data_IF_667564942655
#
_entry.id   IF_667564942655
#
_cell.length_a   1.000
_cell.length_b   1.000
_cell.length_c   1.000
_cell.angle_alpha   90.00
_cell.angle_beta   90.00
_cell.angle_gamma   90.00
#
_symmetry.space_group_name_H-M   'P 1'
#
loop_
_entity.id
_entity.type
_entity.pdbx_description
1 polymer ?
#
# COMPACT_ATOMS: atom_id res chain seq x y z
N UNK A 1 -20.22 19.51 -4.15
CA UNK A 1 -18.69 19.84 -2.86
C UNK A 1 -17.55 19.65 -3.56
N UNK A 2 -17.18 20.60 -3.05
CA UNK A 2 -15.66 20.78 -2.91
C UNK A 2 -14.37 20.22 -3.20
N UNK A 3 -13.46 19.93 -3.97
CA UNK A 3 -12.19 19.06 -4.24
C UNK A 3 -11.18 19.52 -4.38
N UNK A 4 -10.39 19.10 -3.46
CA UNK A 4 -8.88 19.07 -4.10
C UNK A 4 -7.98 17.98 -4.53
N UNK A 5 -7.79 18.10 -5.73
CA UNK A 5 -6.74 17.37 -6.46
C UNK A 5 -5.31 17.01 -6.14
N UNK A 6 -5.03 16.08 -5.68
CA UNK A 6 -3.34 15.97 -6.28
C UNK A 6 -3.12 14.99 -7.23
N UNK A 7 -1.81 14.96 -8.21
CA UNK A 7 -2.03 14.29 -9.07
C UNK A 7 -0.28 14.86 -9.93
N UNK A 8 0.64 14.41 -9.46
CA UNK A 8 1.62 14.51 -10.64
C UNK A 8 1.82 14.51 -12.34
N UNK A 9 1.08 13.85 -12.82
CA UNK A 9 0.87 14.11 -13.84
C UNK A 9 -0.41 15.03 -14.74
N UNK A 10 0.53 16.04 -15.15
CA UNK A 10 -0.64 16.77 -16.08
C UNK A 10 -1.85 16.53 -16.53
N UNK A 11 -1.42 15.53 -17.56
CA UNK A 11 -2.26 15.29 -18.54
C UNK A 11 -3.74 15.00 -17.28
N UNK A 12 -3.56 13.97 -16.54
CA UNK A 12 -4.29 13.06 -15.70
C UNK A 12 -5.39 14.20 -14.88
N UNK A 13 -4.45 15.08 -14.09
CA UNK A 13 -4.95 16.00 -13.41
C UNK A 13 -5.78 16.59 -13.98
N UNK A 14 -5.81 17.63 -15.06
CA UNK A 14 -6.77 18.10 -16.16
C UNK A 14 -7.57 17.44 -16.47
N UNK A 15 -7.78 16.45 -16.95
CA UNK A 15 -8.29 15.20 -17.16
C UNK A 15 -9.27 15.07 -15.72
N UNK A 16 -8.92 14.90 -14.97
CA UNK A 16 -9.66 14.68 -13.72
C UNK A 16 -10.40 16.03 -13.08
N UNK A 17 -9.66 17.02 -12.80
CA UNK A 17 -10.35 18.41 -12.98
C UNK A 17 -11.70 18.88 -14.18
N UNK A 18 -12.03 18.52 -15.06
CA UNK A 18 -12.46 18.40 -16.43
C UNK A 18 -13.43 17.16 -15.48
N UNK A 19 -13.59 16.34 -15.66
CA UNK A 19 -14.37 15.19 -15.20
C UNK A 19 -14.89 15.47 -13.67
N UNK A 20 -14.76 15.79 -12.81
CA UNK A 20 -14.89 16.08 -12.18
C UNK A 20 -16.06 17.68 -11.70
N UNK A 21 -15.56 18.56 -12.21
CA UNK A 21 -16.30 19.79 -12.98
C UNK A 21 -17.89 19.43 -13.89
N UNK A 22 -17.51 18.62 -14.73
CA UNK A 22 -18.82 17.93 -15.76
C UNK A 22 -19.87 17.28 -14.64
N UNK A 23 -19.99 17.11 -13.68
CA UNK A 23 -20.18 15.97 -12.62
C UNK A 23 -21.02 16.46 -11.73
N UNK A 24 -20.99 18.33 -11.77
CA UNK A 24 -21.41 19.35 -11.11
C UNK A 24 -20.59 19.28 -9.55
N UNK A 25 -19.56 19.06 -9.63
CA UNK A 25 -18.30 19.12 -8.37
C UNK A 25 -17.87 20.68 -8.48
N UNK A 26 -16.75 20.97 -7.77
CA UNK A 26 -15.86 22.35 -7.60
C UNK A 26 -14.68 21.73 -6.91
N UNK A 27 -13.97 21.84 -8.12
CA UNK A 27 -12.36 21.48 -7.96
C UNK A 27 -11.57 23.10 -7.18
N UNK A 28 -11.77 23.10 -5.62
CA UNK A 28 -10.82 24.23 -5.59
C UNK A 28 -9.23 24.77 -5.54
N UNK A 29 -8.80 23.59 -5.89
CA UNK A 29 -7.73 23.21 -6.41
C UNK A 29 -6.67 21.81 -6.89
N UNK A 30 -5.99 22.06 -7.63
CA UNK A 30 -5.37 21.14 -8.04
C UNK A 30 -3.62 20.96 -8.28
N UNK A 31 -3.09 20.13 -7.46
CA UNK A 31 -1.62 20.68 -6.99
C UNK A 31 -1.05 18.98 -7.87
N UNK A 32 0.51 19.27 -7.98
CA UNK A 32 1.23 18.14 -8.44
C UNK A 32 2.53 17.18 -7.35
N UNK A 33 1.95 17.43 -6.31
CA UNK A 33 2.76 17.20 -5.24
C UNK A 33 2.19 16.94 -3.98
N UNK A 34 3.03 16.32 -2.96
CA UNK A 34 2.62 16.16 -1.35
C UNK A 34 2.45 17.50 -0.59
N UNK A 35 3.55 18.07 -0.28
CA UNK A 35 3.56 19.41 0.20
C UNK A 35 2.15 20.26 0.20
N UNK A 36 1.86 20.89 -1.68
CA UNK A 36 1.19 21.25 -2.12
C UNK A 36 0.18 21.07 -1.51
N UNK A 37 -0.61 19.39 -2.03
CA UNK A 37 -1.34 18.95 -1.29
C UNK A 37 -1.98 19.80 0.04
N UNK A 38 -1.12 19.36 1.04
CA UNK A 38 -1.28 19.81 2.82
C UNK A 38 -1.89 21.18 2.30
N UNK A 39 -0.79 21.82 2.00
CA UNK A 39 -1.23 23.57 1.63
C UNK A 39 -2.97 23.88 1.37
N UNK A 40 -3.37 23.26 -0.05
CA UNK A 40 -4.17 23.49 -0.65
C UNK A 40 -5.61 22.73 -0.07
N UNK A 41 -5.23 21.79 1.24
CA UNK A 41 -6.35 21.27 1.84
C UNK A 41 -6.44 22.26 3.34
N UNK A 42 -5.50 23.12 4.11
CA UNK A 42 -5.69 23.90 5.29
C UNK A 42 -6.27 25.12 4.45
N UNK A 43 -6.04 25.42 3.53
CA UNK A 43 -6.16 26.57 2.62
C UNK A 43 -7.82 26.83 2.63
N UNK A 44 -8.19 25.53 1.52
CA UNK A 44 -9.68 25.77 1.08
C UNK A 44 -10.66 24.60 1.88
N UNK A 45 -10.67 23.77 3.08
CA UNK A 45 -10.89 23.40 3.32
C UNK A 45 -12.26 22.48 2.93
N UNK A 46 -11.90 21.43 1.94
CA UNK A 46 -12.39 21.00 0.75
C UNK A 46 -13.19 19.88 2.11
N UNK A 47 -14.16 19.11 0.82
CA UNK A 47 -14.88 18.18 1.18
C UNK A 47 -14.50 16.52 1.14
N UNK A 48 -13.85 16.65 0.60
CA UNK A 48 -12.84 15.23 -0.43
C UNK A 48 -11.81 15.99 -0.95
N UNK A 49 -10.47 15.29 -0.91
CA UNK A 49 -9.30 15.03 -1.25
C UNK A 49 -9.34 13.92 -2.34
N UNK A 50 -8.89 13.83 -3.59
CA UNK A 50 -8.36 12.72 -4.65
C UNK A 50 -6.64 13.46 -4.45
N UNK A 51 -6.53 11.89 -4.64
CA UNK A 51 -4.52 12.12 -4.30
C UNK A 51 -4.11 10.83 -5.40
N UNK A 52 -2.87 10.90 -5.57
CA UNK A 52 -2.62 10.06 -6.45
C UNK A 52 -1.50 9.78 -5.15
N UNK A 53 -0.64 7.95 -5.31
CA UNK A 53 -0.24 7.68 -3.96
C UNK A 53 1.53 8.05 -4.33
N UNK A 54 1.69 8.21 -5.47
CA UNK A 54 3.06 8.79 -5.83
C UNK A 54 3.68 10.01 -6.43
N UNK A 55 4.17 10.51 -5.72
CA UNK A 55 4.02 12.01 -6.23
C UNK A 55 5.39 12.32 -5.48
N UNK A 56 5.78 13.82 -6.38
CA UNK A 56 7.14 14.50 -6.34
C UNK A 56 7.27 14.82 -4.42
N UNK A 57 8.50 14.63 -3.26
CA UNK A 57 9.58 14.63 -4.07
C UNK A 57 10.05 13.24 -4.36
N UNK A 58 9.90 12.17 -3.61
CA UNK A 58 10.40 11.34 -3.65
C UNK A 58 9.92 10.15 -4.62
N UNK A 59 8.49 10.29 -5.40
CA UNK A 59 7.73 9.06 -6.37
C UNK A 59 7.66 7.69 -6.02
N UNK A 60 7.17 7.76 -4.55
CA UNK A 60 7.21 6.12 -3.69
C UNK A 60 5.73 6.48 -2.95
N UNK A 61 5.32 7.20 -1.79
CA UNK A 61 3.81 6.75 -0.69
C UNK A 61 3.58 8.49 -0.20
N UNK A 62 4.27 9.38 -0.93
CA UNK A 62 4.34 10.83 -0.21
C UNK A 62 2.43 11.09 -0.40
N UNK A 63 1.88 10.84 -1.27
CA UNK A 63 0.77 11.54 -1.67
C UNK A 63 -0.16 10.69 -0.56
N UNK A 64 -0.28 9.86 -0.40
CA UNK A 64 -0.67 8.51 0.76
C UNK A 64 -0.25 9.03 2.55
N UNK A 65 1.15 8.99 2.33
CA UNK A 65 1.44 10.00 3.89
C UNK A 65 0.82 11.05 3.90
N UNK A 66 0.73 12.08 2.71
CA UNK A 66 -0.15 13.09 3.28
C UNK A 66 -1.35 12.94 3.31
N UNK A 67 -2.04 12.33 2.61
CA UNK A 67 -3.60 12.04 3.17
C UNK A 67 -3.74 11.13 4.49
N UNK A 68 -2.83 10.42 5.13
CA UNK A 68 -2.89 10.00 6.46
C UNK A 68 -2.85 11.06 7.41
N UNK A 69 -1.70 12.16 7.33
CA UNK A 69 -1.22 12.81 8.09
C UNK A 69 -2.31 14.01 8.09
N UNK A 70 -3.25 14.39 6.80
CA UNK A 70 -4.66 15.28 6.63
C UNK A 70 -5.50 14.60 7.38
N UNK A 71 -5.84 12.87 7.70
CA UNK A 71 -6.73 12.18 8.55
C UNK A 71 -6.49 12.69 9.61
N UNK A 72 -5.33 12.46 10.19
CA UNK A 72 -5.05 12.72 11.36
C UNK A 72 -5.15 13.52 12.19
N UNK A 73 -5.59 14.90 11.49
CA UNK A 73 -5.43 15.96 11.67
C UNK A 73 -7.02 16.30 11.71
N UNK A 74 -7.75 15.81 10.86
CA UNK A 74 -8.82 16.10 10.71
C UNK A 74 -9.57 14.45 10.22
N UNK A 75 -10.20 13.57 11.03
CA UNK A 75 -10.76 12.26 10.65
C UNK A 75 -11.75 12.51 9.85
N UNK A 76 -12.75 13.49 10.05
CA UNK A 76 -14.06 13.89 9.15
C UNK A 76 -13.31 14.11 7.63
N UNK A 77 -12.16 14.54 7.36
CA UNK A 77 -11.50 14.73 5.71
C UNK A 77 -11.95 13.47 4.60
N UNK A 78 -13.21 13.45 4.06
CA UNK A 78 -13.09 12.54 2.82
C UNK A 78 -11.99 12.11 1.89
N UNK A 79 -10.84 11.09 1.65
CA UNK A 79 -10.11 10.91 0.77
C UNK A 79 -10.52 9.64 -0.26
N UNK A 80 -9.93 10.18 -1.27
CA UNK A 80 -9.97 8.84 -2.35
C UNK A 80 -8.48 8.79 -3.13
N UNK A 81 -8.09 7.85 -2.52
CA UNK A 81 -6.45 7.68 -3.44
C UNK A 81 -6.96 7.11 -5.17
N UNK A 82 -6.04 7.30 -5.65
CA UNK A 82 -6.21 6.85 -6.99
C UNK A 82 -3.96 6.15 -7.22
N UNK A 83 -4.54 4.96 -7.53
CA UNK A 83 -2.59 4.56 -7.63
C UNK A 83 -2.75 3.38 -8.69
N UNK A 84 -1.43 3.40 -9.07
CA UNK A 84 -1.66 2.79 -10.45
C UNK A 84 -1.13 1.10 -10.23
N UNK A 85 -0.58 0.54 -8.38
CA UNK A 85 -0.52 -0.18 -8.16
C UNK A 85 -1.06 -0.09 -6.37
N UNK A 86 -0.73 -1.59 -6.18
CA UNK A 86 -1.45 -1.37 -4.83
C UNK A 86 -0.25 -1.22 -3.85
N UNK A 87 -0.14 -0.11 -2.89
CA UNK A 87 0.88 -0.19 -2.04
C UNK A 87 0.36 -0.40 -0.53
N UNK A 88 0.42 -1.88 -0.15
CA UNK A 88 0.30 -2.32 0.72
C UNK A 88 0.29 -1.79 2.03
N UNK A 89 1.49 -1.19 2.10
CA UNK A 89 1.38 -0.76 3.88
C UNK A 89 0.88 0.11 4.57
N UNK A 90 0.55 1.53 3.55
CA UNK A 90 -0.26 2.78 4.15
C UNK A 90 -1.29 2.61 3.45
N UNK A 91 -1.86 1.26 2.92
CA UNK A 91 -3.14 1.21 2.61
C UNK A 91 -4.10 0.51 3.51
N UNK A 92 -3.64 -0.27 3.95
CA UNK A 92 -4.53 -0.68 5.31
C UNK A 92 -4.20 0.39 6.40
N UNK A 93 -3.44 1.03 6.42
CA UNK A 93 -3.30 2.06 7.76
C UNK A 93 -4.55 3.02 7.58
N UNK A 94 -4.38 3.78 6.01
CA UNK A 94 -5.51 4.30 5.86
C UNK A 94 -6.53 3.79 5.63
N UNK A 95 -7.40 2.89 5.16
CA UNK A 95 -8.73 2.37 5.61
C UNK A 95 -9.24 1.99 6.90
N UNK A 96 -7.87 1.86 7.54
CA UNK A 96 -8.48 1.44 9.31
C UNK A 96 -8.35 3.07 9.77
N UNK A 97 -7.95 3.67 9.04
CA UNK A 97 -8.22 5.55 9.76
C UNK A 97 -9.66 5.70 9.72
N UNK A 98 -9.76 6.39 11.05
CA UNK A 98 -11.36 6.79 11.25
C UNK A 98 -12.39 5.66 11.48
N UNK A 99 -11.76 4.31 11.44
CA UNK A 99 -13.05 2.94 11.23
C UNK A 99 -13.91 2.57 9.84
N UNK A 100 -12.43 3.66 8.57
CA UNK A 100 -12.25 3.34 7.61
C UNK A 100 -13.93 4.58 6.62
N UNK A 101 -14.63 5.23 7.75
CA UNK A 101 -15.22 6.55 7.21
C UNK A 101 -14.74 7.03 6.33
N UNK A 102 -15.01 7.92 5.26
CA UNK A 102 -14.88 8.31 4.16
C UNK A 102 -13.52 8.36 3.54
N UNK A 103 -13.52 6.81 3.17
CA UNK A 103 -12.12 6.64 2.76
C UNK A 103 -12.64 5.53 0.88
N UNK A 104 -11.74 6.32 0.17
CA UNK A 104 -11.53 5.19 -0.99
C UNK A 104 -10.57 5.01 -1.29
N UNK A 105 -10.28 3.70 -2.04
CA UNK A 105 -9.03 3.37 -2.77
C UNK A 105 -8.99 2.66 -3.77
N UNK A 106 -8.87 3.42 -4.93
CA UNK A 106 -9.07 3.20 -6.51
C UNK A 106 -8.07 3.09 -7.33
N UNK A 107 -7.37 2.00 -8.25
CA UNK A 107 -6.47 1.84 -9.00
C UNK A 107 -6.98 2.54 -10.40
N UNK A 108 -6.14 3.67 -11.22
CA UNK A 108 -5.95 4.44 -11.87
C UNK A 108 -6.70 3.62 -13.10
N UNK A 109 -6.78 2.40 -13.78
CA UNK A 109 -7.54 1.93 -14.66
C UNK A 109 -8.88 2.09 -14.30
N UNK A 110 -9.14 2.45 -12.91
CA UNK A 110 -10.91 2.61 -12.82
C UNK A 110 -11.50 4.20 -12.91
N UNK A 111 -10.49 5.02 -13.24
CA UNK A 111 -10.90 6.59 -13.82
C UNK A 111 -11.64 6.75 -15.25
N UNK A 112 -11.39 5.56 -15.87
CA UNK A 112 -11.54 5.26 -17.21
C UNK A 112 -12.89 4.83 -17.19
N UNK A 113 -13.59 4.25 -16.18
CA UNK A 113 -14.91 3.90 -16.36
C UNK A 113 -15.59 5.44 -15.24
N UNK A 114 -16.12 6.22 -15.98
CA UNK A 114 -16.17 7.72 -15.67
C UNK A 114 -17.07 7.55 -14.75
N UNK A 115 -18.09 6.61 -14.40
CA UNK A 115 -19.25 6.52 -13.74
C UNK A 115 -19.20 6.12 -12.73
N UNK A 116 -18.07 4.65 -12.70
CA UNK A 116 -17.92 4.08 -11.35
C UNK A 116 -16.94 4.60 -10.26
N UNK A 117 -16.11 5.77 -11.30
CA UNK A 117 -14.80 7.05 -10.49
C UNK A 117 -16.40 8.08 -9.65
N UNK A 118 -16.92 8.50 -10.64
CA UNK A 118 -17.80 9.81 -9.83
C UNK A 118 -18.78 9.26 -8.65
N UNK A 119 -19.27 7.70 -8.77
CA UNK A 119 -19.80 7.26 -7.65
C UNK A 119 -19.38 7.20 -6.68
N UNK A 120 -18.09 6.71 -6.47
CA UNK A 120 -17.10 6.04 -5.83
C UNK A 120 -17.16 7.27 -4.92
N UNK A 121 -16.39 8.71 -5.68
CA UNK A 121 -16.30 9.77 -5.35
C UNK A 121 -17.10 10.33 -4.33
N UNK A 122 -18.89 10.11 -4.86
CA UNK A 122 -19.69 10.66 -4.01
C UNK A 122 -19.93 10.53 -2.96
N UNK A 123 -19.77 8.66 -2.97
CA UNK A 123 -20.06 7.76 -1.51
C UNK A 123 -18.75 8.04 -0.58
N UNK A 124 -17.29 8.36 -0.78
CA UNK A 124 -16.55 8.58 -0.58
C UNK A 124 -16.64 9.77 0.57
N UNK A 125 -17.04 11.26 -0.34
CA UNK A 125 -17.43 12.37 0.42
C UNK A 125 -18.96 12.09 1.54
N UNK A 126 -19.63 11.52 1.21
CA UNK A 126 -20.92 11.09 2.12
C UNK A 126 -20.69 10.00 3.10
N UNK A 127 -19.45 9.76 3.83
CA UNK A 127 -18.45 9.18 5.11
C UNK A 127 -18.90 7.43 4.44
N UNK A 128 -19.02 6.97 3.03
CA UNK A 128 -18.98 5.69 2.62
C UNK A 128 -17.34 5.16 2.29
N UNK A 129 -17.35 4.07 2.43
CA UNK A 129 -15.73 2.84 2.53
C UNK A 129 -15.78 2.66 0.89
N UNK A 130 -14.70 2.86 -0.12
CA UNK A 130 -14.94 2.27 -1.51
C UNK A 130 -13.51 2.13 -1.73
N UNK A 131 -13.38 0.56 -1.90
CA UNK A 131 -11.98 -0.03 -2.43
C UNK A 131 -11.90 -1.00 -3.49
N UNK A 132 -11.24 -0.92 -4.41
CA UNK A 132 -11.14 -1.60 -5.41
C UNK A 132 -10.84 -3.20 -4.96
N UNK A 133 -11.18 -3.94 -5.82
CA UNK A 133 -11.88 -5.23 -5.61
C UNK A 133 -10.10 -6.08 -5.58
N UNK A 134 -9.37 -5.58 -6.78
CA UNK A 134 -7.68 -5.77 -6.69
C UNK A 134 -7.19 -5.53 -5.21
N UNK A 135 -7.38 -4.45 -4.83
CA UNK A 135 -6.50 -3.74 -3.54
C UNK A 135 -6.84 -5.15 -2.53
N UNK A 136 -8.33 -5.38 -2.31
CA UNK A 136 -9.20 -6.01 -1.35
C UNK A 136 -8.10 -7.51 -1.10
N UNK A 137 -8.29 -8.32 -2.78
CA UNK A 137 -7.26 -8.98 -2.73
C UNK A 137 -5.99 -9.28 -2.35
N UNK A 138 -4.37 -8.21 -2.75
CA UNK A 138 -3.66 -8.03 -2.33
C UNK A 138 -3.63 -7.82 -0.73
N UNK A 139 -4.28 -6.85 -0.56
CA UNK A 139 -4.44 -7.02 1.46
C UNK A 139 -4.85 -7.79 2.49
N UNK A 140 -5.87 -8.91 1.94
CA UNK A 140 -6.03 -10.28 2.02
C UNK A 140 -4.86 -11.10 2.20
N UNK A 141 -4.19 -11.33 0.76
CA UNK A 141 -3.15 -12.10 0.37
C UNK A 141 -1.75 -11.83 1.01
N UNK A 142 -1.85 -10.57 1.71
CA UNK A 142 -0.66 -10.32 2.61
C UNK A 142 -0.78 -10.65 4.02
N UNK A 143 -2.23 -10.70 4.68
CA UNK A 143 -2.05 -11.27 5.94
C UNK A 143 -2.15 -12.87 6.31
N UNK A 144 -2.17 -13.48 4.73
CA UNK A 144 -1.74 -14.97 4.78
C UNK A 144 -0.24 -14.79 4.21
N UNK A 145 1.00 -13.57 4.25
CA UNK A 145 2.20 -14.31 3.91
C UNK A 145 2.67 -14.64 5.03
N UNK A 146 3.39 -15.87 4.79
CA UNK A 146 3.92 -16.55 6.19
C UNK A 146 5.23 -15.77 6.52
N UNK A 147 5.96 -15.43 5.53
CA UNK A 147 7.31 -15.19 6.01
C UNK A 147 7.37 -13.94 6.86
N UNK A 148 6.11 -13.15 7.49
CA UNK A 148 6.10 -11.76 8.25
C UNK A 148 6.07 -13.29 9.90
N UNK A 149 5.74 -13.90 9.45
CA UNK A 149 5.90 -14.61 10.65
C UNK A 149 7.58 -14.75 11.35
N UNK A 150 8.06 -14.82 10.49
CA UNK A 150 9.92 -14.80 11.07
C UNK A 150 10.07 -13.58 11.43
N UNK A 151 11.48 -13.62 12.32
CA UNK A 151 12.31 -12.36 12.74
C UNK A 151 12.78 -12.01 11.74
N UNK A 152 13.18 -10.62 11.90
CA UNK A 152 14.55 -10.09 11.15
C UNK A 152 15.49 -10.75 11.28
N UNK A 153 16.13 -11.22 11.83
CA UNK A 153 17.17 -12.61 11.77
C UNK A 153 17.12 -13.78 11.14
N UNK A 154 15.48 -14.43 11.20
CA UNK A 154 15.52 -15.44 10.39
C UNK A 154 15.22 -14.97 9.04
N UNK A 155 14.60 -13.53 8.68
CA UNK A 155 14.71 -12.99 7.16
C UNK A 155 16.00 -13.30 6.34
N UNK A 156 16.74 -12.43 7.55
CA UNK A 156 18.60 -12.54 6.86
C UNK A 156 18.91 -13.93 6.54
N UNK A 157 18.86 -15.00 7.32
CA UNK A 157 19.20 -16.39 7.44
C UNK A 157 18.30 -16.75 5.88
N UNK A 158 17.36 -16.58 5.69
CA UNK A 158 16.69 -17.33 4.47
C UNK A 158 16.77 -16.37 3.24
N UNK A 159 17.03 -14.90 3.25
CA UNK A 159 17.55 -14.16 2.05
C UNK A 159 19.24 -15.18 1.72
N UNK A 160 19.99 -15.55 2.53
CA UNK A 160 21.46 -16.05 2.33
C UNK A 160 21.16 -17.44 1.49
N UNK A 161 20.17 -18.18 2.59
CA UNK A 161 19.67 -19.46 1.69
C UNK A 161 19.10 -19.18 0.23
N UNK A 162 18.70 -18.26 -0.25
CA UNK A 162 17.51 -18.32 -0.88
C UNK A 162 18.54 -17.68 -2.36
N UNK A 163 19.72 -17.16 -2.22
CA UNK A 163 21.17 -17.25 -2.92
C UNK A 163 21.71 -18.39 -3.02
N UNK A 164 21.13 -19.74 -2.39
CA UNK A 164 22.23 -20.69 -2.78
C UNK A 164 23.16 -20.70 -1.53
N UNK A 165 23.28 -19.92 -0.51
CA UNK A 165 24.40 -20.41 0.35
C UNK A 165 24.54 -21.56 0.87
N UNK A 166 25.71 -22.11 1.45
CA UNK A 166 25.42 -23.49 2.27
C UNK A 166 25.41 -22.57 3.82
N UNK A 167 24.84 -23.91 4.85
CA UNK A 167 24.94 -23.20 6.37
C UNK A 167 26.61 -22.04 6.78
N UNK A 168 27.74 -23.26 6.08
CA UNK A 168 28.80 -22.90 6.76
C UNK A 168 29.14 -21.12 5.99
N UNK A 169 28.60 -20.98 5.08
CA UNK A 169 28.52 -19.55 4.03
C UNK A 169 27.46 -18.68 5.15
N UNK A 170 26.69 -19.21 5.07
CA UNK A 170 25.41 -18.17 6.04
C UNK A 170 26.46 -18.04 7.23
N UNK A 171 26.69 -18.72 8.27
CA UNK A 171 27.30 -18.71 9.36
C UNK A 171 28.65 -17.77 9.42
N UNK A 172 29.39 -17.93 8.30
CA UNK A 172 30.40 -16.93 8.22
C UNK A 172 29.97 -15.56 7.97
N UNK A 173 28.64 -15.45 7.28
CA UNK A 173 28.49 -13.87 6.83
C UNK A 173 27.72 -13.58 8.33
N UNK A 174 27.11 -14.24 8.43
CA UNK A 174 26.25 -13.79 9.45
C UNK A 174 27.06 -13.61 11.00
N UNK A 175 27.87 -14.09 11.24
CA UNK A 175 29.20 -13.93 12.03
C UNK A 175 28.72 -14.66 13.61
N UNK A 176 27.99 -16.19 13.37
CA UNK A 176 27.40 -17.38 14.02
C UNK A 176 27.95 -18.23 14.03
N UNK A 177 27.64 -19.63 14.82
CA UNK A 177 27.95 -20.96 13.99
C UNK A 177 27.07 -21.85 13.40
N UNK A 178 27.51 -22.90 12.59
CA UNK A 178 26.84 -23.18 11.89
C UNK A 178 25.30 -24.17 12.55
N UNK A 179 25.29 -24.52 14.06
CA UNK A 179 24.48 -24.85 14.57
C UNK A 179 23.35 -23.61 14.93
N UNK A 180 24.01 -22.38 15.37
CA UNK A 180 22.59 -21.52 15.35
C UNK A 180 22.37 -20.99 14.35
N UNK A 181 22.69 -21.22 12.99
CA UNK A 181 22.23 -21.21 11.61
C UNK A 181 20.64 -22.72 11.64
N UNK A 182 21.32 -23.85 11.78
CA UNK A 182 20.43 -24.91 11.68
C UNK A 182 19.44 -24.66 12.51
N UNK A 183 19.24 -24.22 14.11
CA UNK A 183 18.50 -23.61 14.58
C UNK A 183 17.47 -22.65 13.92
N UNK A 184 17.91 -21.58 13.44
CA UNK A 184 17.01 -20.69 12.73
C UNK A 184 16.23 -21.14 11.61
N UNK A 185 17.17 -22.25 10.73
CA UNK A 185 16.00 -22.61 9.86
C UNK A 185 15.15 -23.77 10.24
N UNK A 186 15.41 -24.35 11.10
CA UNK A 186 14.21 -25.17 11.84
C UNK A 186 12.82 -23.96 12.71
N UNK A 187 13.34 -23.15 12.72
CA UNK A 187 12.45 -22.00 13.57
C UNK A 187 11.62 -21.96 11.62
N UNK A 188 12.08 -21.49 10.66
CA UNK A 188 11.85 -20.86 9.78
C UNK A 188 11.25 -22.05 9.12
N UNK A 189 11.31 -23.13 9.11
CA UNK A 189 10.30 -24.10 8.58
C UNK A 189 9.19 -24.79 9.41
N UNK A 190 9.34 -24.17 10.72
CA UNK A 190 7.91 -24.17 11.44
C UNK A 190 7.20 -23.17 11.26
N UNK A 191 8.09 -21.71 11.09
CA UNK A 191 6.82 -20.78 11.18
C UNK A 191 5.84 -20.96 9.66
N UNK A 192 7.01 -21.07 8.46
CA UNK A 192 6.41 -21.35 6.96
C UNK A 192 4.98 -22.88 7.20
N UNK A 193 5.44 -23.40 8.10
CA UNK A 193 4.12 -24.59 8.16
C UNK A 193 4.98 -25.50 7.30
N UNK A 194 6.07 -26.20 6.84
CA UNK A 194 6.65 -27.14 6.45
C UNK A 194 7.26 -28.36 7.24
N UNK A 195 6.23 -29.02 7.40
CA UNK A 195 6.76 -30.06 8.48
C UNK A 195 6.86 -31.16 7.50
N UNK A 196 8.49 -31.99 8.26
CA UNK A 196 8.74 -32.63 7.52
C UNK A 196 8.02 -33.44 6.80
N UNK A 197 8.27 -34.09 5.41
CA UNK A 197 7.81 -34.62 4.75
C UNK A 197 8.60 -35.79 4.02
N UNK A 198 8.58 -36.98 3.47
CA UNK A 198 9.33 -37.80 2.60
C UNK A 198 9.66 -37.61 1.34
N UNK A 199 8.82 -36.66 0.97
CA UNK A 199 9.20 -36.17 -0.80
C UNK A 199 9.07 -34.68 -0.40
N UNK A 200 9.61 -34.02 -0.07
CA UNK A 200 9.97 -32.62 0.33
C UNK A 200 10.78 -31.76 0.86
N UNK A 201 11.55 -31.00 -0.26
CA UNK A 201 13.03 -30.42 0.07
C UNK A 201 12.41 -29.00 0.43
N UNK A 202 12.54 -29.29 2.09
CA UNK A 202 11.64 -28.03 2.86
C UNK A 202 12.15 -27.16 2.49
N UNK A 203 13.75 -26.79 2.48
CA UNK A 203 14.81 -26.02 2.19
C UNK A 203 14.51 -25.19 0.84
N UNK A 204 13.68 -26.04 -0.49
CA UNK A 204 13.75 -25.31 -1.33
C UNK A 204 11.89 -24.94 -1.51
N UNK A 205 11.17 -25.07 -0.66
CA UNK A 205 9.47 -24.44 -0.39
C UNK A 205 9.98 -23.53 0.83
N UNK A 206 10.90 -23.06 1.37
CA UNK A 206 11.30 -22.19 2.13
C UNK A 206 11.50 -21.19 1.02
N UNK A 207 12.25 -21.01 0.43
CA UNK A 207 13.03 -20.51 -0.72
C UNK A 207 12.08 -20.22 -1.86
N UNK A 208 11.18 -20.57 -2.25
CA UNK A 208 10.33 -20.57 -3.34
C UNK A 208 9.09 -19.49 -2.57
N UNK A 209 9.34 -19.99 -1.06
CA UNK A 209 7.91 -18.83 -0.24
C UNK A 209 8.74 -17.35 -0.44
N UNK A 210 10.14 -17.34 0.14
CA UNK A 210 10.90 -16.35 -0.15
C UNK A 210 10.63 -15.59 -1.19
N UNK A 211 10.61 -16.41 -2.78
CA UNK A 211 10.67 -15.60 -3.89
C UNK A 211 9.30 -15.21 -4.69
N UNK A 212 8.02 -15.52 -3.44
CA UNK A 212 6.96 -15.23 -4.02
C UNK A 212 6.83 -13.67 -2.82
N UNK A 213 6.91 -13.99 -2.32
CA UNK A 213 6.83 -12.44 -1.41
C UNK A 213 7.12 -11.32 -1.69
#
# INVERSE_FOLDING_TARGET
MRVVIAEDTVLLREGLVGLIERFGHTVVAAVGDAPALVQAVEAHGPDIVVTDVRMPPGFSDEGLKAALELRRADPRLAVLVLSQYVEQTYAAELLDSAGGAGVGYLLKDRVGEVTEFVDALTRVAAGGTVVDHEVVRQLLSRRRDPLRRLTPRELEVLSQIAQGRSNASVAAELVVTEAAVSKHIASIFTKLDLPPAADSHRRVLAVLAYLRS
#
